data_IF_475156978536
#
_entry.id   IF_475156978536
#
_cell.length_a   1.000
_cell.length_b   1.000
_cell.length_c   1.000
_cell.angle_alpha   90.00
_cell.angle_beta   90.00
_cell.angle_gamma   90.00
#
_symmetry.space_group_name_H-M   'P 1'
#
loop_
_entity.id
_entity.type
_entity.pdbx_description
1 polymer ?
#
# COMPACT_ATOMS: atom_id res chain seq x y z
N UNK A 1 25.88 0.24 20.64
CA UNK A 1 24.50 0.62 19.43
C UNK A 1 24.65 -1.13 18.63
N UNK A 2 23.14 -1.58 18.34
CA UNK A 2 23.35 -3.12 18.02
C UNK A 2 23.36 -2.72 16.77
N UNK A 3 24.50 -3.65 16.11
CA UNK A 3 25.10 -3.27 14.45
C UNK A 3 24.23 -3.88 13.27
N UNK A 4 22.69 -4.84 13.46
CA UNK A 4 21.96 -5.52 12.59
C UNK A 4 20.93 -4.31 12.66
N UNK A 5 20.88 -3.12 13.61
CA UNK A 5 20.08 -2.28 14.11
C UNK A 5 20.16 -0.42 13.59
N UNK A 6 21.70 -0.35 13.92
CA UNK A 6 22.32 0.79 13.32
C UNK A 6 22.17 0.59 11.35
N UNK A 7 22.40 -0.68 10.87
CA UNK A 7 22.35 -1.19 9.29
C UNK A 7 20.77 -1.01 9.11
N UNK A 8 19.56 -1.28 9.94
CA UNK A 8 18.38 -1.43 9.29
C UNK A 8 17.98 0.60 9.19
N UNK A 9 18.32 1.02 10.01
CA UNK A 9 18.21 2.70 10.05
C UNK A 9 18.88 3.51 9.03
N UNK A 10 20.09 3.01 8.15
CA UNK A 10 20.73 3.38 7.34
C UNK A 10 20.28 2.47 5.79
N UNK A 11 19.52 1.69 5.76
CA UNK A 11 19.20 1.03 4.49
C UNK A 11 17.75 1.70 4.13
N UNK A 12 16.99 2.12 5.48
CA UNK A 12 15.23 2.48 5.58
C UNK A 12 15.79 4.27 4.92
N UNK A 13 16.74 4.90 5.55
CA UNK A 13 16.89 6.22 4.98
C UNK A 13 17.49 6.41 4.02
N UNK A 14 18.51 5.40 3.30
CA UNK A 14 18.87 5.80 2.53
C UNK A 14 17.48 5.05 1.10
N UNK A 15 16.70 3.92 1.53
CA UNK A 15 16.31 4.10 0.68
C UNK A 15 14.84 5.44 0.60
N UNK A 16 14.20 6.47 1.40
CA UNK A 16 13.61 7.12 1.35
C UNK A 16 14.44 8.18 1.06
N UNK A 17 15.77 8.50 1.40
CA UNK A 17 16.43 9.97 0.58
C UNK A 17 16.30 9.32 -1.23
N UNK A 18 16.74 8.05 -1.45
CA UNK A 18 16.52 7.68 -3.10
C UNK A 18 15.07 8.07 -3.47
N UNK A 19 13.84 7.91 -2.95
CA UNK A 19 12.40 8.70 -3.22
C UNK A 19 12.66 9.76 -2.87
N UNK A 20 12.71 10.49 -2.07
CA UNK A 20 12.84 12.19 -1.76
C UNK A 20 13.61 13.06 -2.51
N UNK A 21 14.52 12.61 -2.89
CA UNK A 21 15.88 13.56 -3.04
C UNK A 21 16.08 13.14 -4.54
N UNK A 22 17.22 14.08 -5.17
CA UNK A 22 17.81 13.83 -6.58
C UNK A 22 18.65 13.04 -7.27
N UNK A 23 19.35 12.10 -5.61
CA UNK A 23 20.29 10.93 -5.96
C UNK A 23 19.28 9.47 -5.71
N UNK A 24 20.22 8.77 -6.25
CA UNK A 24 20.41 7.41 -6.59
C UNK A 24 21.44 6.88 -5.23
N UNK A 25 20.65 6.36 -3.94
CA UNK A 25 20.87 5.09 -2.87
C UNK A 25 20.88 4.01 -3.16
N UNK A 26 19.64 3.50 -3.97
CA UNK A 26 19.56 2.29 -4.07
C UNK A 26 20.24 0.91 -3.53
N UNK A 27 21.75 1.45 -4.49
CA UNK A 27 22.91 0.28 -3.76
C UNK A 27 23.17 0.10 -2.88
N UNK A 28 23.03 1.66 -1.67
CA UNK A 28 23.16 1.66 -0.58
C UNK A 28 22.84 1.28 0.16
N UNK A 29 21.13 1.46 0.00
CA UNK A 29 20.49 1.11 1.04
C UNK A 29 20.31 -0.51 0.62
N UNK A 30 20.43 -1.12 -0.20
CA UNK A 30 20.00 -2.60 -0.35
C UNK A 30 21.71 -3.53 0.24
N UNK A 31 22.77 -2.68 0.03
CA UNK A 31 23.80 -3.22 0.94
C UNK A 31 23.62 -2.91 2.58
N UNK A 32 23.25 -2.02 3.01
CA UNK A 32 22.97 -2.08 4.71
C UNK A 32 21.74 -2.79 4.64
N UNK A 33 20.72 -3.38 3.79
CA UNK A 33 19.92 -4.56 4.01
C UNK A 33 20.55 -5.28 4.42
N UNK A 34 21.28 -5.89 3.56
CA UNK A 34 22.23 -7.31 3.24
C UNK A 34 22.48 -7.15 4.88
N UNK A 35 23.59 -6.38 4.95
CA UNK A 35 24.22 -6.48 6.23
C UNK A 35 23.52 -6.65 7.46
N UNK A 36 22.18 -6.04 7.68
CA UNK A 36 21.55 -5.77 9.02
C UNK A 36 21.08 -7.09 8.80
N UNK A 37 20.11 -7.63 7.75
CA UNK A 37 19.68 -8.84 7.80
C UNK A 37 20.25 -10.02 8.50
N UNK A 38 22.12 -10.25 7.31
CA UNK A 38 22.80 -11.15 8.40
C UNK A 38 23.58 -10.65 9.88
N UNK A 39 23.54 -9.82 10.31
CA UNK A 39 23.59 -9.58 11.64
C UNK A 39 22.58 -9.74 12.66
N UNK A 40 20.72 -9.68 12.04
CA UNK A 40 20.09 -9.72 12.58
C UNK A 40 19.93 -11.90 12.52
N UNK A 41 20.11 -11.74 11.69
CA UNK A 41 20.13 -13.68 12.14
C UNK A 41 21.21 -14.21 12.59
N UNK A 42 22.38 -13.71 12.64
CA UNK A 42 23.32 -14.57 13.56
C UNK A 42 22.76 -13.80 15.27
N UNK A 43 22.45 -13.12 15.39
CA UNK A 43 22.18 -12.00 16.75
C UNK A 43 20.60 -13.48 17.42
N UNK A 44 19.70 -13.93 16.10
CA UNK A 44 18.56 -14.59 16.47
C UNK A 44 19.06 -15.70 16.70
N UNK A 45 19.98 -16.52 16.70
CA UNK A 45 21.16 -17.76 16.84
C UNK A 45 20.67 -18.30 18.25
N UNK A 46 20.66 -16.85 19.37
CA UNK A 46 20.86 -16.92 20.19
C UNK A 46 19.72 -16.30 20.92
N UNK A 47 19.47 -16.50 22.73
CA UNK A 47 18.54 -16.05 23.34
C UNK A 47 18.85 -14.54 23.25
N UNK A 48 18.10 -13.46 23.40
CA UNK A 48 18.65 -11.69 23.52
C UNK A 48 19.51 -12.09 25.19
N UNK A 49 20.28 -11.53 25.20
CA UNK A 49 21.35 -11.06 26.37
C UNK A 49 20.55 -10.05 27.33
N UNK A 50 19.96 -9.20 26.61
CA UNK A 50 19.06 -8.35 27.14
C UNK A 50 17.77 -7.58 26.54
N UNK A 51 16.89 -7.37 27.46
CA UNK A 51 15.38 -6.58 26.70
C UNK A 51 15.56 -5.65 26.26
N UNK A 52 16.75 -5.01 26.34
CA UNK A 52 17.23 -3.40 24.96
C UNK A 52 17.84 -4.44 24.11
N UNK A 53 18.41 -5.50 23.59
CA UNK A 53 18.32 -6.06 22.79
C UNK A 53 17.62 -6.68 21.78
N UNK A 54 16.56 -7.40 22.76
CA UNK A 54 15.46 -7.96 22.11
C UNK A 54 14.54 -6.60 21.50
N UNK A 55 14.48 -5.75 22.42
CA UNK A 55 13.66 -4.69 21.34
C UNK A 55 14.65 -3.90 20.06
N UNK A 56 15.88 -3.79 20.17
CA UNK A 56 16.42 -3.83 19.30
C UNK A 56 16.23 -4.58 18.17
N UNK A 57 16.36 -5.98 18.46
CA UNK A 57 16.01 -6.93 17.13
C UNK A 57 14.55 -6.80 16.35
N UNK A 58 13.69 -6.28 17.29
CA UNK A 58 12.06 -6.10 16.98
C UNK A 58 11.91 -4.76 16.09
N UNK A 59 12.85 -3.94 16.43
CA UNK A 59 12.82 -2.64 15.87
C UNK A 59 13.61 -2.82 14.62
N UNK A 60 14.34 -3.65 14.56
CA UNK A 60 15.63 -3.95 13.35
C UNK A 60 14.14 -4.53 12.26
N UNK A 61 13.69 -5.73 12.45
CA UNK A 61 12.70 -6.06 11.93
C UNK A 61 11.63 -5.19 11.20
N UNK A 62 11.12 -4.57 12.26
CA UNK A 62 9.98 -3.56 11.61
C UNK A 62 10.64 -2.45 11.17
N UNK A 63 12.04 -1.60 10.84
CA UNK A 63 12.35 -0.96 10.08
C UNK A 63 12.52 -1.45 8.45
N UNK A 64 13.17 -3.27 8.75
CA UNK A 64 13.35 -3.77 7.73
C UNK A 64 12.21 -4.03 6.13
N UNK A 65 10.68 -4.12 7.28
CA UNK A 65 9.62 -4.34 6.70
C UNK A 65 8.87 -3.03 6.53
N UNK A 66 9.03 -2.18 7.20
CA UNK A 66 8.64 -0.75 6.18
C UNK A 66 9.91 -0.06 5.02
N UNK A 67 10.95 -0.57 5.24
CA UNK A 67 11.94 -0.37 4.06
C UNK A 67 11.42 -1.43 2.67
N UNK A 68 10.62 -2.39 3.14
CA UNK A 68 10.10 -3.21 1.86
C UNK A 68 9.52 -2.40 0.97
N UNK A 69 8.91 -1.54 2.23
CA UNK A 69 7.25 -1.02 1.65
C UNK A 69 8.24 0.53 0.49
N UNK A 70 9.46 0.25 0.47
CA UNK A 70 10.28 1.44 -0.98
C UNK A 70 10.86 0.51 -1.74
N UNK A 71 10.27 -0.07 -2.00
CA UNK A 71 11.23 -1.73 -3.17
C UNK A 71 9.42 -2.13 -3.88
N UNK A 72 9.61 -1.63 -5.46
CA UNK A 72 8.74 -2.38 -5.92
C UNK A 72 8.60 -3.62 -6.39
N UNK A 73 9.99 -4.23 -6.03
CA UNK A 73 10.23 -5.66 -5.56
C UNK A 73 9.61 -6.61 -4.59
N UNK A 74 9.32 -5.15 -3.41
CA UNK A 74 9.50 -5.61 -2.34
C UNK A 74 8.39 -6.56 -1.39
N UNK A 75 7.38 -6.97 -2.65
CA UNK A 75 6.34 -7.38 -1.85
C UNK A 75 6.56 -8.84 -1.05
N UNK A 76 7.13 -9.79 -1.17
CA UNK A 76 7.23 -10.89 -0.82
C UNK A 76 8.00 -10.79 0.66
N UNK A 77 9.42 -9.95 0.07
CA UNK A 77 9.92 -9.25 1.46
C UNK A 77 9.31 -8.72 2.52
N UNK A 78 8.20 -7.82 2.23
CA UNK A 78 7.09 -6.92 3.43
C UNK A 78 6.74 -8.28 3.83
N UNK A 79 5.54 -9.50 3.07
CA UNK A 79 5.14 -10.38 3.96
C UNK A 79 6.06 -11.03 5.05
N UNK A 80 7.05 -11.33 4.63
CA UNK A 80 8.12 -12.49 5.12
C UNK A 80 8.25 -11.86 6.23
N UNK A 81 8.97 -10.18 6.24
CA UNK A 81 9.43 -9.46 7.32
C UNK A 81 8.33 -9.20 8.24
N UNK A 82 7.17 -8.76 8.30
CA UNK A 82 6.09 -8.94 8.68
C UNK A 82 5.57 -9.90 9.49
N UNK A 83 5.92 -11.07 9.21
CA UNK A 83 5.70 -12.01 9.79
C UNK A 83 7.24 -12.60 10.96
N UNK A 84 8.19 -11.97 10.30
CA UNK A 84 9.38 -12.06 10.91
C UNK A 84 9.67 -11.12 12.21
N UNK A 85 8.41 -9.71 12.43
CA UNK A 85 8.75 -9.17 13.01
C UNK A 85 7.26 -9.83 14.56
N UNK A 86 6.59 -10.75 14.12
CA UNK A 86 5.81 -11.34 14.94
C UNK A 86 6.65 -12.65 15.83
N UNK A 87 7.44 -13.19 14.98
CA UNK A 87 8.36 -14.28 15.57
C UNK A 87 9.33 -13.64 16.40
N UNK A 88 10.34 -12.51 16.07
CA UNK A 88 11.30 -12.08 17.11
C UNK A 88 10.36 -11.61 18.35
N UNK A 89 9.29 -10.75 18.43
CA UNK A 89 8.41 -10.44 19.19
C UNK A 89 8.07 -11.37 20.30
N UNK A 90 7.82 -13.00 19.49
CA UNK A 90 7.57 -14.23 20.47
C UNK A 90 9.20 -14.93 21.41
N UNK A 91 9.65 -14.97 20.46
CA UNK A 91 11.46 -15.34 20.95
C UNK A 91 11.72 -14.42 22.25
N UNK A 92 11.32 -13.45 22.22
CA UNK A 92 11.36 -12.25 23.36
C UNK A 92 11.38 -12.90 24.72
N UNK A 93 10.65 -13.92 24.77
CA UNK A 93 10.48 -14.11 26.51
C UNK A 93 9.32 -13.78 27.51
N UNK A 94 9.35 -12.49 27.29
CA UNK A 94 8.03 -11.36 27.50
C UNK A 94 6.68 -11.83 27.64
N UNK A 95 6.48 -13.09 27.22
CA UNK A 95 4.56 -13.33 27.11
C UNK A 95 3.99 -12.29 26.18
N UNK A 96 4.68 -12.05 25.16
CA UNK A 96 4.39 -10.77 24.22
C UNK A 96 3.53 -12.00 23.05
N UNK A 97 2.60 -12.74 22.98
CA UNK A 97 2.10 -13.62 22.41
C UNK A 97 0.95 -12.54 21.47
N UNK A 98 0.23 -12.88 20.82
CA UNK A 98 -0.75 -11.91 19.87
C UNK A 98 -1.79 -11.34 20.79
N UNK A 99 -2.22 -11.92 21.42
CA UNK A 99 -3.25 -11.70 22.66
C UNK A 99 -2.63 -10.26 23.60
N UNK A 100 -1.57 -10.52 24.14
CA UNK A 100 -0.74 -9.28 25.16
C UNK A 100 -0.29 -8.00 24.44
N UNK A 101 -0.76 -7.76 23.02
CA UNK A 101 -0.41 -6.90 22.33
C UNK A 101 -1.40 -5.98 22.07
N UNK A 102 -2.52 -6.14 22.65
CA UNK A 102 -3.65 -5.06 23.37
C UNK A 102 -3.28 -3.49 23.61
N UNK A 103 -1.86 -3.84 24.87
CA UNK A 103 -1.35 -2.41 25.19
C UNK A 103 -0.62 -1.62 23.84
N UNK A 104 -0.21 -2.25 22.82
CA UNK A 104 0.43 -1.61 21.62
C UNK A 104 -0.13 -0.93 20.49
N UNK A 105 -1.66 -2.10 20.66
CA UNK A 105 -2.38 -1.66 19.49
C UNK A 105 -3.63 -0.32 20.03
N UNK A 106 -3.75 -0.38 21.47
CA UNK A 106 -4.34 0.58 22.59
C UNK A 106 -3.25 1.86 22.30
N UNK A 107 -1.55 1.67 22.18
CA UNK A 107 -1.09 3.13 21.87
C UNK A 107 -1.34 3.32 20.59
N UNK A 108 -1.25 2.48 19.82
CA UNK A 108 -1.33 3.08 18.10
C UNK A 108 -3.19 3.69 18.00
N UNK A 109 -3.78 3.05 18.53
CA UNK A 109 -5.50 3.35 18.71
C UNK A 109 -5.68 5.40 19.16
N UNK A 110 -4.55 5.18 20.55
CA UNK A 110 -4.64 6.67 21.19
C UNK A 110 -3.70 7.87 20.38
N UNK A 111 -2.81 7.22 19.77
CA UNK A 111 -2.06 8.38 18.76
C UNK A 111 -3.19 8.47 17.61
N UNK A 112 -3.69 7.61 16.83
CA UNK A 112 -4.47 7.92 15.88
C UNK A 112 -5.71 9.15 16.32
N UNK A 113 -6.09 8.70 17.55
CA UNK A 113 -7.32 9.44 18.25
C UNK A 113 -6.88 10.97 18.46
N UNK A 114 -5.39 10.65 19.18
CA UNK A 114 -4.79 12.28 19.62
C UNK A 114 -4.93 13.10 18.29
N UNK A 115 -4.38 12.56 17.24
CA UNK A 115 -3.87 12.94 15.95
C UNK A 115 -5.29 13.90 15.65
N UNK A 116 -6.50 12.89 15.86
CA UNK A 116 -7.83 12.93 15.02
C UNK A 116 -8.35 13.92 16.03
N UNK A 117 -7.92 14.08 16.93
CA UNK A 117 -8.94 14.73 18.22
C UNK A 117 -9.42 16.62 17.95
N UNK A 118 -9.02 17.09 16.77
CA UNK A 118 -10.07 17.93 16.24
C UNK A 118 -10.53 17.80 15.53
N UNK A 119 -11.35 17.00 14.63
CA UNK A 119 -12.16 16.67 13.64
C UNK A 119 -13.13 16.51 14.31
N UNK A 120 -14.10 17.40 14.12
CA UNK A 120 -15.39 17.15 15.34
C UNK A 120 -16.05 16.10 14.56
N UNK A 121 -16.75 15.35 15.78
CA UNK A 121 -17.15 14.25 15.85
C UNK A 121 -18.48 14.34 15.03
N UNK A 122 -19.51 15.08 14.37
CA UNK A 122 -20.45 15.65 13.56
C UNK A 122 -19.38 15.99 12.25
N UNK A 123 -18.59 15.57 11.84
CA UNK A 123 -18.42 16.16 10.04
C UNK A 123 -17.35 15.14 9.86
N UNK A 124 -17.80 14.54 9.00
CA UNK A 124 -16.96 13.99 8.28
C UNK A 124 -16.26 12.61 8.37
N UNK A 125 -16.99 11.19 7.73
CA UNK A 125 -16.43 9.94 7.77
C UNK A 125 -15.26 10.07 7.14
N UNK A 126 -13.44 10.42 7.91
CA UNK A 126 -12.38 10.24 7.28
C UNK A 126 -12.48 9.48 5.83
N UNK A 127 -13.04 8.73 5.08
CA UNK A 127 -12.77 8.16 3.93
C UNK A 127 -14.51 7.99 3.08
N UNK A 128 -14.09 8.92 1.95
CA UNK A 128 -15.54 8.79 1.14
C UNK A 128 -16.41 7.65 0.93
N UNK A 129 -17.81 7.94 1.68
CA UNK A 129 -18.79 6.41 1.12
C UNK A 129 -18.81 5.69 -0.04
N UNK A 130 -18.02 6.11 -1.11
CA UNK A 130 -18.05 5.71 -1.94
C UNK A 130 -16.71 4.43 -2.34
N UNK A 131 -15.94 4.76 -1.77
CA UNK A 131 -15.04 3.94 -1.60
C UNK A 131 -14.95 2.77 -0.50
N UNK A 132 -15.68 3.18 1.08
CA UNK A 132 -16.20 2.10 1.65
C UNK A 132 -16.64 0.95 0.66
N UNK A 133 -18.08 1.38 0.09
CA UNK A 133 -19.15 0.76 -0.56
C UNK A 133 -18.60 0.04 -2.12
N UNK A 134 -17.53 0.73 -2.60
CA UNK A 134 -17.00 0.19 -3.73
C UNK A 134 -15.50 -0.67 -3.26
N UNK A 135 -15.15 -1.04 -1.78
CA UNK A 135 -14.49 -1.71 -1.53
C UNK A 135 -15.65 -2.80 -1.05
N UNK A 136 -15.91 -3.02 -0.56
CA UNK A 136 -17.48 -3.60 0.03
C UNK A 136 -17.84 -4.66 -1.53
N UNK A 137 -18.01 -3.80 -2.17
CA UNK A 137 -18.82 -4.45 -3.72
C UNK A 137 -18.11 -5.14 -4.11
N UNK A 138 -16.77 -5.10 -4.53
CA UNK A 138 -15.30 -5.76 -4.62
C UNK A 138 -14.92 -6.78 -3.81
N UNK A 139 -14.97 -6.75 -2.40
CA UNK A 139 -15.16 -7.83 -1.89
C UNK A 139 -15.98 -9.27 -2.04
N UNK A 140 -17.24 -8.80 -2.13
CA UNK A 140 -18.79 -9.17 -1.96
C UNK A 140 -18.32 -10.02 -3.41
N UNK A 141 -17.81 -9.78 -4.28
CA UNK A 141 -17.25 -10.33 -5.80
C UNK A 141 -16.43 -11.36 -5.67
N UNK A 142 -15.47 -11.60 -4.57
CA UNK A 142 -14.61 -12.20 -4.25
C UNK A 142 -14.69 -13.23 -3.62
N UNK A 143 -16.20 -13.26 -2.93
CA UNK A 143 -16.71 -13.88 -1.69
C UNK A 143 -16.70 -15.66 -2.25
N UNK A 144 -16.96 -15.78 -3.52
CA UNK A 144 -17.56 -16.81 -4.08
C UNK A 144 -16.36 -17.87 -4.48
N UNK A 145 -14.96 -17.16 -4.95
CA UNK A 145 -13.68 -17.64 -5.34
C UNK A 145 -12.83 -18.27 -3.61
N UNK A 146 -13.20 -17.71 -2.69
CA UNK A 146 -12.86 -18.00 -1.73
C UNK A 146 -13.36 -19.12 -0.71
N UNK A 147 -13.01 -20.13 -1.36
CA UNK A 147 -13.51 -22.01 -0.79
C UNK A 147 -12.49 -22.39 -0.15
N UNK A 148 -11.68 -22.28 0.58
CA UNK A 148 -10.63 -22.75 1.68
C UNK A 148 -11.09 -21.98 2.78
N UNK A 149 -10.68 -22.45 4.28
CA UNK A 149 -10.90 -22.20 5.65
C UNK A 149 -9.94 -21.26 5.50
N UNK A 150 -9.18 -21.00 4.84
CA UNK A 150 -7.83 -19.94 5.22
C UNK A 150 -7.73 -18.78 4.55
N UNK A 151 -8.95 -18.95 3.26
CA UNK A 151 -8.74 -18.07 2.02
C UNK A 151 -9.82 -17.11 2.85
N UNK A 152 -11.18 -17.90 3.38
CA UNK A 152 -12.55 -17.54 3.97
C UNK A 152 -12.11 -16.28 5.68
N UNK A 153 -10.40 -16.86 6.39
CA UNK A 153 -10.11 -16.28 7.56
C UNK A 153 -9.67 -14.96 7.01
N UNK A 154 -9.11 -14.61 6.00
CA UNK A 154 -8.11 -13.35 5.38
C UNK A 154 -9.14 -12.70 4.62
N UNK A 155 -10.17 -13.45 3.62
CA UNK A 155 -11.92 -12.80 3.34
C UNK A 155 -12.20 -11.66 4.28
N UNK A 156 -12.29 -12.50 5.00
CA UNK A 156 -13.24 -11.91 6.24
C UNK A 156 -12.39 -11.03 7.09
N UNK A 157 -11.51 -11.11 7.78
CA UNK A 157 -10.26 -10.28 7.82
C UNK A 157 -10.16 -8.97 7.03
N UNK A 158 -9.74 -8.80 6.19
CA UNK A 158 -9.68 -7.76 4.95
C UNK A 158 -10.60 -6.91 5.11
N UNK A 159 -12.35 -7.67 4.78
CA UNK A 159 -13.42 -7.19 4.12
C UNK A 159 -13.81 -6.39 6.08
N UNK A 160 -13.66 -7.01 7.39
CA UNK A 160 -14.12 -6.28 8.45
C UNK A 160 -13.27 -4.81 8.76
N UNK A 161 -12.12 -4.46 7.74
CA UNK A 161 -11.33 -3.27 7.87
C UNK A 161 -12.72 -2.25 7.68
N UNK A 162 -13.39 -2.54 7.00
CA UNK A 162 -14.19 -1.52 6.07
C UNK A 162 -16.06 -2.15 6.33
N UNK A 163 -16.58 -2.93 6.84
CA UNK A 163 -17.55 -3.52 7.28
C UNK A 163 -18.25 -2.87 8.32
N UNK A 164 -17.63 -2.29 9.25
CA UNK A 164 -18.50 -1.28 10.27
C UNK A 164 -18.74 -0.09 9.81
N UNK A 165 -20.46 -0.09 9.22
CA UNK A 165 -20.80 0.92 8.63
C UNK A 165 -21.16 2.42 9.13
N UNK A 166 -19.77 2.74 10.33
CA UNK A 166 -19.52 3.80 11.01
C UNK A 166 -18.21 4.31 10.77
N UNK A 167 -17.49 4.72 9.36
CA UNK A 167 -15.88 4.58 9.07
C UNK A 167 -15.55 6.21 9.27
N UNK A 168 -14.90 6.24 10.87
CA UNK A 168 -14.17 6.89 11.44
C UNK A 168 -13.05 5.87 11.25
N UNK A 169 -11.78 6.83 10.84
CA UNK A 169 -10.31 6.43 10.15
C UNK A 169 -9.37 5.62 11.40
N UNK A 170 -10.36 5.88 12.96
CA UNK A 170 -9.05 5.41 13.81
C UNK A 170 -10.24 4.12 13.88
N UNK A 171 -11.29 3.55 13.36
CA UNK A 171 -11.85 2.47 13.74
C UNK A 171 -11.43 1.69 12.46
N UNK A 172 -11.06 1.90 11.30
CA UNK A 172 -10.46 1.10 10.02
C UNK A 172 -8.85 0.79 11.07
N UNK A 173 -8.38 2.60 11.61
CA UNK A 173 -6.73 1.90 11.88
C UNK A 173 -6.58 0.73 12.48
N UNK A 174 -7.95 0.40 13.88
CA UNK A 174 -7.77 -0.64 14.83
C UNK A 174 -8.08 -2.15 14.04
N UNK A 175 -8.39 -1.91 12.82
CA UNK A 175 -9.21 -3.17 11.97
C UNK A 175 -8.07 -3.62 11.74
N UNK A 176 -7.11 -2.67 10.67
CA UNK A 176 -6.40 -2.93 10.12
C UNK A 176 -5.06 -3.68 11.36
N UNK A 177 -5.20 -2.66 11.91
CA UNK A 177 -3.78 -3.76 13.23
C UNK A 177 -4.18 -5.02 13.90
N UNK A 178 -5.39 -5.33 14.11
CA UNK A 178 -5.61 -6.78 13.54
C UNK A 178 -5.62 -7.27 12.54
N UNK A 179 -6.20 -7.14 11.20
CA UNK A 179 -5.13 -7.97 10.17
C UNK A 179 -3.69 -7.87 10.17
N UNK A 180 -2.90 -7.03 10.41
CA UNK A 180 -1.50 -7.51 10.63
C UNK A 180 -1.15 -8.29 11.57
N UNK A 181 -1.90 -8.22 13.04
CA UNK A 181 -1.53 -9.59 13.87
C UNK A 181 -2.03 -10.80 13.32
N UNK A 182 -2.94 -11.26 12.30
CA UNK A 182 -3.62 -12.01 11.49
C UNK A 182 -2.20 -12.28 10.56
N UNK A 183 -1.77 -11.51 9.63
CA UNK A 183 -1.05 -12.04 8.66
C UNK A 183 0.37 -11.96 9.45
N UNK A 184 0.50 -11.53 10.53
CA UNK A 184 2.00 -11.48 11.26
C UNK A 184 2.22 -13.05 11.97
N UNK A 185 1.02 -13.42 12.23
CA UNK A 185 0.84 -14.63 12.84
C UNK A 185 0.74 -16.18 12.15
N UNK A 186 0.81 -15.97 10.62
CA UNK A 186 0.36 -16.68 9.97
C UNK A 186 1.29 -17.82 10.19
N UNK A 187 0.98 -19.23 10.12
CA UNK A 187 1.26 -20.35 9.85
C UNK A 187 2.32 -20.54 8.43
N UNK A 188 3.42 -21.58 8.20
CA UNK A 188 3.87 -21.39 7.10
C UNK A 188 3.53 -21.83 5.73
N UNK A 189 2.08 -22.46 6.29
CA UNK A 189 1.42 -22.96 5.12
C UNK A 189 0.44 -22.10 4.15
N UNK A 190 -0.30 -20.83 5.98
CA UNK A 190 -1.03 -20.04 5.58
C UNK A 190 0.02 -18.57 4.67
N UNK A 191 0.74 -18.42 4.91
CA UNK A 191 2.02 -18.00 4.05
C UNK A 191 2.15 -18.41 2.67
N UNK A 192 1.90 -19.21 2.23
CA UNK A 192 2.12 -19.90 0.87
C UNK A 192 0.92 -19.94 0.33
N UNK A 193 0.09 -19.15 0.82
CA UNK A 193 -1.41 -18.95 0.61
C UNK A 193 -0.97 -17.20 -0.30
N UNK A 194 -0.15 -16.80 0.19
CA UNK A 194 0.45 -15.31 -0.62
C UNK A 194 0.86 -15.44 -1.13
N UNK A 195 2.01 -16.31 -1.15
CA UNK A 195 3.52 -16.24 -1.84
C UNK A 195 3.79 -17.11 -3.22
N UNK A 196 2.17 -18.28 -2.94
CA UNK A 196 2.48 -18.93 -4.09
C UNK A 196 1.54 -17.93 -5.39
N UNK A 197 2.20 -17.66 -6.64
CA UNK A 197 1.65 -16.94 -7.48
C UNK A 197 0.37 -17.90 -8.55
N UNK A 198 0.37 -19.38 -8.05
CA UNK A 198 -0.51 -20.24 -9.17
C UNK A 198 -2.12 -19.80 -7.89
N UNK A 199 -2.18 -19.12 -6.99
CA UNK A 199 -3.14 -19.13 -6.07
C UNK A 199 -3.52 -17.74 -5.87
N UNK A 200 -4.42 -17.78 -7.50
CA UNK A 200 -4.60 -16.46 -7.83
C UNK A 200 -5.85 -15.71 -6.91
N UNK A 201 -6.05 -16.43 -6.10
CA UNK A 201 -7.13 -16.21 -5.31
C UNK A 201 -6.46 -15.29 -3.57
N UNK A 202 -5.80 -15.80 -3.67
CA UNK A 202 -4.25 -15.47 -2.42
C UNK A 202 -4.19 -14.08 -2.97
N UNK A 203 -3.41 -13.93 -4.42
CA UNK A 203 -2.75 -12.67 -5.04
C UNK A 203 -3.56 -11.62 -5.06
N UNK A 204 -5.34 -12.17 -4.91
CA UNK A 204 -6.29 -11.31 -4.84
C UNK A 204 -6.77 -10.49 -4.13
N UNK A 205 -6.96 -11.21 -2.85
CA UNK A 205 -6.55 -11.05 -1.17
C UNK A 205 -5.32 -9.71 -0.98
N UNK A 206 -4.08 -10.26 -1.35
CA UNK A 206 -3.46 -9.19 -1.58
C UNK A 206 -3.28 -7.71 -2.30
N UNK A 207 -4.06 -8.19 -3.28
CA UNK A 207 -3.91 -6.81 -3.56
C UNK A 207 -5.10 -5.67 -3.42
N UNK A 208 -5.89 -6.21 -2.34
CA UNK A 208 -7.38 -5.89 -1.62
C UNK A 208 -6.72 -4.91 -0.48
N UNK A 209 -5.85 -5.79 0.12
CA UNK A 209 -5.24 -5.63 1.22
C UNK A 209 -4.10 -4.60 1.08
N UNK A 210 -3.56 -4.77 0.01
CA UNK A 210 -2.44 -3.27 -0.21
C UNK A 210 -3.35 -2.15 -0.39
N UNK A 211 -4.10 -1.83 -1.05
CA UNK A 211 -4.90 -1.05 -1.58
C UNK A 211 -5.37 -0.23 -0.10
N UNK A 212 -6.46 -1.62 0.33
CA UNK A 212 -6.96 -0.62 1.75
C UNK A 212 -6.51 -0.02 2.61
N UNK A 213 -5.01 -0.87 3.04
CA UNK A 213 -3.74 -0.48 3.88
C UNK A 213 -3.11 0.69 3.65
N UNK A 214 -3.34 0.79 2.28
CA UNK A 214 -2.67 2.46 1.90
C UNK A 214 -3.84 3.21 2.09
N UNK A 215 -4.92 3.17 1.66
CA UNK A 215 -6.24 4.01 1.97
C UNK A 215 -6.10 4.73 3.18
N UNK A 216 -6.39 3.78 4.08
CA UNK A 216 -6.46 4.19 5.66
C UNK A 216 -5.14 4.83 6.08
N UNK A 217 -4.08 4.42 5.57
CA UNK A 217 -3.04 5.48 6.27
C UNK A 217 -2.63 6.59 5.65
N UNK A 218 -3.31 6.42 4.69
CA UNK A 218 -3.10 8.14 3.78
C UNK A 218 -4.35 8.86 4.57
N UNK A 219 -5.40 8.59 4.98
CA UNK A 219 -6.52 9.34 5.50
C UNK A 219 -6.62 9.59 6.73
N UNK A 220 -5.51 8.61 7.70
CA UNK A 220 -5.31 9.06 9.04
C UNK A 220 -4.06 10.14 9.35
N UNK A 221 -3.41 9.56 8.44
CA UNK A 221 -2.13 10.47 9.27
C UNK A 221 -1.77 11.30 8.18
N UNK A 222 -2.53 11.94 7.18
CA UNK A 222 -2.85 13.06 7.23
C UNK A 222 -2.04 14.25 7.85
N UNK A 223 -2.46 14.43 9.15
CA UNK A 223 -2.00 15.84 9.75
C UNK A 223 -0.82 15.61 9.73
N UNK A 224 0.41 14.60 10.21
CA UNK A 224 1.56 14.26 10.43
C UNK A 224 2.61 15.09 9.26
N UNK A 225 1.92 13.78 8.38
CA UNK A 225 2.88 13.69 7.08
C UNK A 225 2.94 14.59 6.25
N UNK A 226 1.89 15.94 6.15
CA UNK A 226 1.59 16.43 4.28
C UNK A 226 1.75 15.41 3.38
N UNK A 227 1.89 15.49 2.49
CA UNK A 227 1.95 15.01 1.22
C UNK A 227 3.23 14.26 1.15
N UNK A 228 4.10 13.97 2.25
CA UNK A 228 5.77 13.40 2.32
C UNK A 228 5.85 11.95 2.58
N UNK A 229 5.16 10.73 2.65
CA UNK A 229 5.28 9.67 2.55
C UNK A 229 5.69 9.32 0.64
N UNK A 230 7.22 9.53 0.53
CA UNK A 230 7.43 9.61 -0.72
C UNK A 230 7.16 8.03 -0.89
N UNK A 231 6.58 8.01 -2.50
CA UNK A 231 6.15 7.10 -3.55
C UNK A 231 5.94 5.72 -2.38
N UNK A 232 5.50 5.61 -1.79
CA UNK A 232 4.73 4.03 -0.78
C UNK A 232 3.19 3.87 -2.10
N UNK A 233 2.94 4.95 -2.25
CA UNK A 233 1.53 4.37 -2.66
C UNK A 233 2.15 3.87 -4.10
N UNK A 234 2.84 4.55 -4.89
CA UNK A 234 3.44 4.04 -6.31
C UNK A 234 4.19 2.58 -5.95
N UNK A 235 4.74 2.31 -4.94
CA UNK A 235 5.23 0.82 -4.61
C UNK A 235 4.11 -0.08 -4.63
N UNK A 236 3.23 0.22 -3.82
CA UNK A 236 2.24 -0.37 -3.67
C UNK A 236 0.95 -1.11 -4.95
N UNK A 237 0.95 0.37 -5.35
CA UNK A 237 0.43 0.25 -6.94
C UNK A 237 1.46 -0.60 -7.86
N UNK A 238 2.65 -0.24 -7.98
CA UNK A 238 3.49 -1.71 -8.76
C UNK A 238 3.15 -3.01 -8.35
N UNK A 239 3.04 -3.01 -7.28
CA UNK A 239 2.52 -4.53 -6.49
C UNK A 239 1.18 -5.61 -7.28
N UNK A 240 0.45 -4.06 -6.79
CA UNK A 240 -1.05 -4.64 -7.36
C UNK A 240 -0.84 -4.90 -8.90
N UNK A 241 -0.09 -3.84 -9.98
CA UNK A 241 -0.15 -4.50 -10.88
C UNK A 241 0.83 -5.52 -11.38
N UNK A 242 1.79 -5.84 -10.60
CA UNK A 242 2.28 -6.54 -11.14
C UNK A 242 1.76 -8.34 -11.06
N UNK A 243 0.93 -8.24 -9.45
CA UNK A 243 -0.76 -9.26 -9.95
C UNK A 243 -0.73 -9.22 -10.51
N UNK A 244 -1.74 -8.23 -10.72
CA UNK A 244 -2.31 -7.94 -12.12
C UNK A 244 -2.21 -8.63 -13.52
N UNK A 245 -0.78 -8.32 -13.73
CA UNK A 245 -0.32 -8.89 -14.90
C UNK A 245 -0.22 -10.85 -14.99
N UNK A 246 -0.10 -11.28 -13.78
CA UNK A 246 0.46 -12.61 -13.33
C UNK A 246 -1.28 -13.23 -13.51
N UNK A 247 -2.23 -12.48 -13.22
CA UNK A 247 -3.38 -13.30 -12.99
C UNK A 247 -3.88 -13.91 -14.53
N UNK A 248 -4.89 -15.11 -14.81
CA UNK A 248 -5.66 -15.04 -15.85
C UNK A 248 -6.24 -14.34 -16.14
N UNK A 249 -7.06 -14.39 -17.77
CA UNK A 249 -7.95 -13.49 -18.04
C UNK A 249 -9.54 -13.60 -16.99
N UNK A 250 -9.92 -14.74 -16.71
CA UNK A 250 -11.01 -15.31 -15.53
C UNK A 250 -10.92 -14.41 -14.53
N UNK A 251 -9.57 -14.17 -13.96
CA UNK A 251 -9.12 -13.17 -12.64
C UNK A 251 -9.25 -11.99 -13.04
N UNK A 252 -9.24 -11.41 -14.27
CA UNK A 252 -9.30 -9.93 -14.10
C UNK A 252 -9.66 -8.88 -13.64
N UNK A 253 -11.16 -9.38 -13.82
CA UNK A 253 -12.22 -8.29 -13.70
C UNK A 253 -12.56 -8.15 -11.49
N UNK A 254 -11.61 -9.04 -10.45
CA UNK A 254 -11.64 -9.05 -9.56
C UNK A 254 -10.32 -8.11 -8.86
N UNK A 255 -9.57 -8.12 -9.89
CA UNK A 255 -8.41 -6.85 -9.44
C UNK A 255 -8.68 -6.03 -10.30
N UNK A 256 -9.13 -5.42 -11.08
CA UNK A 256 -9.82 -4.19 -11.40
C UNK A 256 -9.82 -3.05 -11.05
N UNK A 257 -10.70 -3.37 -9.69
CA UNK A 257 -11.15 -2.38 -8.72
C UNK A 257 -10.05 -1.86 -7.69
N UNK A 258 -8.76 -2.60 -7.32
CA UNK A 258 -7.81 -2.30 -6.68
C UNK A 258 -7.11 -0.98 -7.72
N UNK A 259 -6.77 -1.77 -8.71
CA UNK A 259 -6.04 -1.00 -9.93
C UNK A 259 -6.46 0.49 -10.37
N UNK A 260 -7.84 0.67 -10.34
CA UNK A 260 -8.99 1.72 -11.10
C UNK A 260 -8.48 3.30 -9.39
N UNK A 261 -8.40 2.06 -8.38
CA UNK A 261 -8.35 3.44 -7.21
C UNK A 261 -6.62 3.70 -6.84
N UNK A 262 -5.69 2.68 -7.44
CA UNK A 262 -4.31 2.95 -6.93
C UNK A 262 -4.03 4.13 -8.12
N UNK A 263 -4.38 4.20 -9.03
CA UNK A 263 -3.99 4.91 -10.11
C UNK A 263 -5.02 6.53 -9.90
N UNK A 264 -5.88 6.23 -9.48
CA UNK A 264 -6.45 7.63 -9.30
C UNK A 264 -5.69 8.06 -7.48
N UNK A 265 -5.61 7.51 -7.08
CA UNK A 265 -4.59 8.09 -5.62
C UNK A 265 -3.09 8.78 -6.04
N UNK A 266 -2.86 7.98 -6.81
CA UNK A 266 -1.21 8.37 -7.44
C UNK A 266 -1.57 9.99 -8.09
N UNK A 267 -2.76 9.95 -8.71
CA UNK A 267 -2.83 11.43 -9.81
C UNK A 267 -3.66 12.40 -8.45
N UNK A 268 -4.21 12.24 -7.30
CA UNK A 268 -4.54 12.91 -6.82
C UNK A 268 -4.64 12.69 -5.17
N UNK A 269 -3.99 12.72 -4.03
CA UNK A 269 -4.24 12.19 -2.85
C UNK A 269 -5.77 12.52 -2.39
N UNK A 270 -5.79 14.37 -2.60
CA UNK A 270 -7.03 14.59 -2.34
C UNK A 270 -8.44 13.64 -2.59
N UNK A 271 -8.05 13.22 -3.38
CA UNK A 271 -8.94 11.89 -3.79
C UNK A 271 -9.33 11.12 -2.85
N UNK A 272 -9.41 10.72 -1.61
CA UNK A 272 -9.53 9.84 -1.13
C UNK A 272 -10.17 11.00 0.28
N UNK A 273 -10.13 11.96 0.25
CA UNK A 273 -10.95 12.72 1.54
C UNK A 273 -12.46 12.87 1.08
N UNK A 274 -13.63 13.40 2.17
CA UNK A 274 -14.35 13.99 1.81
C UNK A 274 -14.58 15.04 0.68
N UNK A 275 -15.93 15.18 0.03
CA UNK A 275 -15.93 16.14 -0.70
C UNK A 275 -16.06 17.46 0.08
N UNK A 276 -16.46 17.56 1.40
CA UNK A 276 -16.56 19.24 1.99
C UNK A 276 -15.49 19.41 2.93
N UNK A 277 -14.55 18.41 2.88
CA UNK A 277 -13.14 18.74 3.10
C UNK A 277 -12.15 19.50 2.53
N UNK A 278 -12.00 19.26 1.16
CA UNK A 278 -12.03 19.51 -0.22
C UNK A 278 -12.14 20.79 -0.36
N UNK A 279 -13.25 21.83 -0.17
CA UNK A 279 -13.96 22.87 -0.71
C UNK A 279 -13.22 23.63 0.24
N UNK A 280 -12.68 23.70 1.62
CA UNK A 280 -11.95 24.40 2.51
C UNK A 280 -10.31 24.46 2.42
N UNK A 281 -9.96 23.19 1.44
CA UNK A 281 -8.16 23.01 0.97
C UNK A 281 -7.80 23.93 -0.04
N UNK A 282 -9.00 25.02 -0.72
CA UNK A 282 -9.05 25.15 -2.29
C UNK A 282 -7.66 26.00 -2.73
N UNK A 283 -6.57 26.63 -1.85
CA UNK A 283 -5.83 27.63 -2.84
C UNK A 283 -4.41 27.11 -2.72
N UNK A 284 -4.24 25.85 -3.00
CA UNK A 284 -2.77 25.71 -3.39
C UNK A 284 -2.42 24.67 -4.33
N UNK A 285 -3.26 23.70 -4.53
CA UNK A 285 -2.97 22.79 -6.24
C UNK A 285 -2.81 23.44 -7.68
N UNK A 286 -2.97 24.87 -7.44
CA UNK A 286 -3.24 25.21 -8.87
C UNK A 286 -1.80 25.59 -9.64
N UNK A 287 -0.37 26.06 -8.70
CA UNK A 287 0.40 27.15 -9.17
C UNK A 287 1.27 26.23 -8.82
N UNK A 288 2.15 25.58 -9.63
CA UNK A 288 3.31 24.35 -9.43
C UNK A 288 4.07 23.99 -11.28
N UNK A 289 4.11 24.82 -12.38
CA UNK A 289 4.63 24.86 -13.75
C UNK A 289 5.13 23.11 -13.83
N UNK A 290 4.23 22.55 -14.78
CA UNK A 290 4.05 22.99 -16.32
C UNK A 290 5.10 22.38 -17.72
N UNK A 291 4.77 20.82 -18.07
CA UNK A 291 4.97 20.73 -19.17
C UNK A 291 3.43 20.97 -19.68
N UNK A 292 3.09 21.22 -21.10
CA UNK A 292 1.95 22.32 -21.09
C UNK A 292 0.79 21.80 -21.51
N UNK A 293 0.36 20.29 -21.96
CA UNK A 293 -0.76 19.48 -22.39
C UNK A 293 -1.00 18.82 -22.48
N UNK A 294 -0.03 17.64 -21.31
CA UNK A 294 -0.29 16.40 -21.12
C UNK A 294 -1.26 15.85 -19.67
N UNK A 295 -0.85 16.65 -18.60
CA UNK A 295 -1.60 16.69 -17.41
C UNK A 295 -2.99 17.44 -17.48
N UNK A 296 -3.18 18.03 -18.58
CA UNK A 296 -4.33 19.10 -18.92
C UNK A 296 -5.32 18.43 -19.29
N UNK A 297 -5.39 16.89 -20.00
CA UNK A 297 -6.23 15.66 -20.28
C UNK A 297 -6.18 15.15 -19.69
N UNK A 298 -5.30 14.41 -18.57
CA UNK A 298 -4.82 13.48 -17.52
C UNK A 298 -5.86 13.36 -16.69
N UNK A 299 -6.73 14.60 -15.95
CA UNK A 299 -7.16 15.47 -15.03
C UNK A 299 -8.54 15.63 -15.52
N UNK A 300 -9.09 16.32 -17.04
CA UNK A 300 -10.09 15.97 -17.60
C UNK A 300 -11.34 14.79 -17.90
N UNK A 301 -10.58 13.75 -17.56
CA UNK A 301 -10.94 12.70 -17.46
C UNK A 301 -10.07 12.26 -16.37
N UNK A 302 -10.14 12.91 -14.94
CA UNK A 302 -10.42 11.86 -13.42
C UNK A 302 -11.88 11.27 -13.05
N UNK A 303 -12.92 11.61 -13.80
CA UNK A 303 -13.10 11.62 -15.52
C UNK A 303 -14.15 12.05 -15.24
N UNK A 304 -14.99 13.42 -15.42
CA UNK A 304 -15.91 13.34 -15.01
C UNK A 304 -16.68 13.09 -13.41
N UNK A 305 -15.59 12.43 -13.03
CA UNK A 305 -15.19 12.06 -11.59
C UNK A 305 -15.90 10.93 -11.03
N UNK A 306 -15.35 9.84 -11.61
CA UNK A 306 -15.84 8.47 -11.20
C UNK A 306 -17.62 8.17 -11.01
N UNK A 307 -17.53 8.77 -12.50
CA UNK A 307 -19.14 9.74 -12.92
C UNK A 307 -20.18 9.35 -11.94
N UNK A 308 -20.07 10.93 -11.14
CA UNK A 308 -21.23 10.60 -10.02
C UNK A 308 -21.79 9.40 -9.20
N UNK A 309 -20.48 9.03 -8.63
CA UNK A 309 -20.11 8.34 -7.44
C UNK A 309 -21.16 6.79 -7.69
N UNK A 310 -21.29 6.36 -8.66
CA UNK A 310 -21.12 5.03 -8.54
C UNK A 310 -19.75 3.76 -9.23
N UNK A 311 -18.93 5.18 -9.55
CA UNK A 311 -17.20 5.18 -9.69
C UNK A 311 -17.18 4.06 -10.71
N UNK A 312 -18.12 3.47 -11.65
CA UNK A 312 -17.81 3.23 -13.01
C UNK A 312 -18.02 1.96 -13.91
N UNK A 313 -18.61 1.58 -14.55
CA UNK A 313 -18.78 0.39 -15.41
C UNK A 313 -18.76 0.56 -16.96
N UNK A 314 -18.39 0.12 -17.66
CA UNK A 314 -18.83 -0.30 -19.50
C UNK A 314 -18.59 -2.13 -19.75
N UNK A 315 -19.36 -2.51 -20.38
CA UNK A 315 -19.31 -3.36 -21.99
C UNK A 315 -19.97 -3.49 -23.19
N UNK A 316 -19.14 -3.34 -24.40
CA UNK A 316 -20.01 -3.01 -25.62
C UNK A 316 -20.63 -2.10 -25.95
N UNK A 317 -20.78 -1.95 -27.62
CA UNK A 317 -20.04 -1.58 -28.79
C UNK A 317 -19.48 -0.23 -28.97
N UNK A 318 -18.62 -0.01 -30.49
CA UNK A 318 -18.50 -0.69 -31.64
C UNK A 318 -17.20 0.04 -32.09
N UNK A 319 -16.09 -0.10 -33.28
CA UNK A 319 -15.58 0.11 -33.86
C UNK A 319 -15.05 1.00 -34.51
N UNK A 320 -13.93 1.60 -34.01
CA UNK A 320 -12.88 2.48 -34.73
C UNK A 320 -11.47 1.85 -35.17
N UNK A 321 -11.56 1.03 -36.48
CA UNK A 321 -10.75 0.75 -37.38
C UNK A 321 -9.40 1.35 -37.23
N UNK A 322 -7.98 0.71 -36.77
CA UNK A 322 -6.93 1.72 -37.06
C UNK A 322 -6.36 1.35 -38.16
N UNK A 323 -6.26 2.24 -39.11
CA UNK A 323 -5.85 2.34 -40.15
C UNK A 323 -4.30 2.84 -40.03
N UNK A 324 -3.70 2.20 -39.88
CA UNK A 324 -2.27 2.73 -39.81
C UNK A 324 -2.11 3.31 -41.51
N UNK A 325 -2.06 4.08 -41.91
CA UNK A 325 -1.62 4.36 -43.18
C UNK A 325 -0.28 5.24 -42.82
N UNK A 326 0.68 4.14 -43.33
CA UNK A 326 1.99 4.37 -43.89
C UNK A 326 1.78 5.66 -44.83
N UNK A 327 2.57 6.85 -44.42
CA UNK A 327 2.58 8.12 -45.61
C UNK A 327 3.74 7.76 -45.94
N UNK A 328 4.22 7.18 -47.26
CA UNK A 328 5.81 6.98 -48.00
C UNK A 328 5.47 8.76 -48.09
N UNK A 329 7.04 9.27 -47.68
CA UNK A 329 7.66 10.39 -48.15
C UNK A 329 8.47 9.69 -48.81
N UNK A 330 8.91 9.55 -49.82
CA UNK A 330 9.55 9.60 -50.77
C UNK A 330 9.30 11.44 -51.89
N UNK A 331 10.56 11.62 -51.43
CA UNK A 331 10.87 13.01 -52.15
C UNK A 331 12.58 13.56 -51.69
N UNK A 332 13.41 13.15 -52.65
CA UNK A 332 14.76 13.20 -52.83
C UNK A 332 15.05 14.70 -53.55
N UNK A 333 16.44 15.07 -53.13
CA UNK A 333 17.23 16.19 -54.01
C UNK A 333 16.57 17.83 -53.53
N UNK A 334 17.38 18.81 -53.53
CA UNK A 334 19.20 19.18 -53.78
C UNK A 334 19.17 20.27 -53.14
N UNK A 335 20.65 20.88 -52.81
CA UNK A 335 20.80 22.13 -53.03
C UNK A 335 20.72 22.93 -52.13
N UNK A 336 21.86 23.47 -50.96
CA UNK A 336 23.07 23.51 -51.16
C UNK A 336 23.61 25.45 -50.70
N UNK A 337 24.59 25.20 -50.04
CA UNK A 337 25.81 26.28 -49.86
C UNK A 337 25.42 26.97 -48.62
N UNK A 338 26.19 27.34 -47.53
CA UNK A 338 27.90 27.32 -47.29
C UNK A 338 28.11 27.04 -45.95
#
# INVERSE_FOLDING_TARGET
MFEFLLHSMLAVSASHLSLSGSGDYTRQALAHRVISIRALNAALSNPASSAAEADARFATAFILLYQSSYMPDGMYDFLSMLRGCYLVADLGGNGRSPTSREPGLQAHRAAARSLNSGIESNSRALLDKTIVEGFLNSMKRLSPLCTSPDEAKYYSAIRNIMAPTTVTAVDAVKELGVLYIILGSASASELRMFTDPLNHVGQLLLAHFFLIECVVQTSVFVPINGSRRPHRKDVMAAWVRAIAKMLPEEYQEYVRWPMEVFEMQIVDEAWLLPWETREQNRPVLIHGTMGRAGLRQQWQFMSRKAERRGLMKYAGSEAVTVSVNCVDSTHSLDDGIF
#
